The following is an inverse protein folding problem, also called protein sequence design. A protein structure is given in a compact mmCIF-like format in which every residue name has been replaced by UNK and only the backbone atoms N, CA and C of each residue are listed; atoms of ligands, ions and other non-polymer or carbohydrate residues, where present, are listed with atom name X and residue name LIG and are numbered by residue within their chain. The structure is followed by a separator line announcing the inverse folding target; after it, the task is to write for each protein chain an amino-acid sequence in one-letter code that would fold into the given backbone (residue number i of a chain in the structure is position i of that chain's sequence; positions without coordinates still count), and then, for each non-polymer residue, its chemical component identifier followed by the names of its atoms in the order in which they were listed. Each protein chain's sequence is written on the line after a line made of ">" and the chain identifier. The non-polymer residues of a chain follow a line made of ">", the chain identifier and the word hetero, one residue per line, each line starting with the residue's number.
data_IF_082866269879
#
_entry.id   IF_082866269879
#
_cell.length_a   1.000
_cell.length_b   1.000
_cell.length_c   1.000
_cell.angle_alpha   90.00
_cell.angle_beta   90.00
_cell.angle_gamma   90.00
#
_symmetry.space_group_name_H-M   'P 1'
#
loop_
_entity.id
_entity.type
_entity.pdbx_description
1 polymer ?
#
# COMPACT_ATOMS: atom_id res chain seq x y z
N UNK A 1 8.38 -21.25 15.25
CA UNK A 1 7.35 -20.56 15.13
C UNK A 1 7.65 -19.54 13.93
N UNK A 2 7.25 -20.09 12.87
CA UNK A 2 7.90 -19.10 11.90
C UNK A 2 6.26 -18.53 11.77
N UNK A 3 6.22 -17.03 12.05
CA UNK A 3 5.15 -16.33 11.43
C UNK A 3 5.52 -14.88 11.44
N UNK A 4 4.53 -14.13 10.31
CA UNK A 4 5.51 -12.46 9.99
C UNK A 4 4.11 -11.74 11.23
N UNK A 5 5.02 -10.97 12.02
CA UNK A 5 4.37 -9.85 12.86
C UNK A 5 4.05 -8.43 11.91
N UNK A 6 2.80 -7.97 12.37
CA UNK A 6 2.68 -6.50 11.71
C UNK A 6 2.48 -6.04 13.07
N UNK A 7 3.31 -4.54 13.61
CA UNK A 7 3.07 -3.46 14.30
C UNK A 7 2.37 -3.02 13.47
N UNK A 8 0.45 -2.41 13.92
CA UNK A 8 0.40 -1.51 13.44
C UNK A 8 -0.59 -0.65 14.42
N UNK A 9 -0.72 0.92 13.79
CA UNK A 9 -1.62 1.75 15.04
C UNK A 9 -3.73 1.39 14.71
N UNK A 10 -3.95 0.66 15.36
CA UNK A 10 -5.15 0.05 15.39
C UNK A 10 -5.78 1.18 14.44
N UNK A 11 -6.49 2.40 15.08
CA UNK A 11 -7.05 3.38 14.41
C UNK A 11 -6.82 3.97 12.94
N UNK A 12 -5.61 3.88 12.39
CA UNK A 12 -4.93 4.52 11.17
C UNK A 12 -4.81 3.13 10.34
N UNK A 13 -5.18 1.69 10.67
CA UNK A 13 -5.09 0.45 9.74
C UNK A 13 -7.04 -0.07 9.56
N UNK A 14 -7.48 0.90 10.56
CA UNK A 14 -8.76 1.25 10.27
C UNK A 14 -9.29 2.09 9.44
N UNK A 15 -9.30 2.99 9.53
CA UNK A 15 -9.20 4.04 8.32
C UNK A 15 -8.65 3.59 6.74
N UNK A 16 -7.47 3.04 6.86
CA UNK A 16 -6.82 2.65 5.65
C UNK A 16 -7.74 1.66 5.09
N UNK A 17 -8.18 0.55 5.78
CA UNK A 17 -9.17 -0.57 5.00
C UNK A 17 -10.15 0.00 4.59
N UNK A 18 -10.53 0.65 5.82
CA UNK A 18 -12.09 1.34 5.41
C UNK A 18 -12.26 2.39 3.89
N UNK A 19 -11.14 2.93 4.10
CA UNK A 19 -10.82 3.91 2.65
C UNK A 19 -10.87 3.10 1.49
N UNK A 20 -9.73 2.36 1.25
CA UNK A 20 -9.80 1.12 0.44
C UNK A 20 -10.84 0.40 0.05
N UNK A 21 -11.77 -0.06 0.91
CA UNK A 21 -13.28 -0.66 0.80
C UNK A 21 -14.35 -0.07 0.31
N UNK A 22 -14.20 1.55 0.62
CA UNK A 22 -15.06 2.57 0.21
C UNK A 22 -14.82 2.86 -1.77
N UNK A 23 -13.27 2.74 -2.24
CA UNK A 23 -12.75 3.19 -3.05
C UNK A 23 -13.69 2.12 -4.02
N UNK A 24 -13.68 3.38 -5.52
CA UNK A 24 -14.30 2.25 -6.68
C UNK A 24 -14.14 3.06 -7.82
N UNK A 25 -13.14 2.32 -8.80
CA UNK A 25 -12.83 1.34 -8.46
C UNK A 25 -11.61 0.95 -7.83
N UNK A 26 -11.33 -0.22 -6.98
CA UNK A 26 -11.05 -0.56 -6.18
C UNK A 26 -9.00 -0.14 -6.68
N UNK A 27 -8.33 -0.03 -6.19
CA UNK A 27 -6.88 0.25 -7.04
C UNK A 27 -6.20 -0.62 -6.78
N UNK A 28 -6.47 -2.05 -7.31
CA UNK A 28 -5.32 -3.29 -7.50
C UNK A 28 -5.11 -3.53 -8.80
N UNK A 29 -3.64 -3.67 -8.76
CA UNK A 29 -3.20 -3.92 -9.57
C UNK A 29 -2.52 -5.36 -9.75
N UNK A 30 -3.48 -6.14 -10.71
CA UNK A 30 -2.44 -7.64 -10.92
C UNK A 30 -1.41 -7.91 -11.78
N UNK A 31 -0.29 -8.35 -10.94
CA UNK A 31 1.05 -8.30 -11.32
C UNK A 31 1.60 -9.46 -11.60
N UNK A 32 0.90 -11.06 -11.28
CA UNK A 32 0.95 -12.00 -11.95
C UNK A 32 2.04 -12.42 -12.38
N UNK A 33 2.95 -13.62 -12.50
CA UNK A 33 3.73 -14.13 -13.04
C UNK A 33 3.48 -14.60 -14.72
N UNK A 34 2.06 -15.09 -14.74
CA UNK A 34 1.66 -15.43 -16.08
C UNK A 34 0.89 -14.39 -17.16
N UNK A 35 1.46 -13.34 -16.44
CA UNK A 35 0.71 -11.84 -17.74
C UNK A 35 2.02 -12.03 -18.79
N UNK A 36 1.51 -11.33 -19.71
CA UNK A 36 2.04 -10.54 -20.38
C UNK A 36 2.35 -8.76 -19.68
N UNK A 37 1.28 -8.43 -19.21
CA UNK A 37 1.53 -7.08 -18.69
C UNK A 37 1.07 -6.73 -17.43
N UNK A 38 1.14 -6.11 -16.60
CA UNK A 38 0.14 -5.73 -15.45
C UNK A 38 -0.96 -4.66 -15.38
N UNK A 39 -2.24 -5.12 -14.99
CA UNK A 39 -3.08 -4.46 -15.26
C UNK A 39 -3.99 -4.25 -14.19
N UNK A 40 -5.33 -3.86 -13.94
CA UNK A 40 -5.97 -3.55 -13.21
C UNK A 40 -6.92 -4.81 -13.11
N UNK A 41 -7.02 -4.97 -11.34
CA UNK A 41 -7.58 -6.19 -11.01
C UNK A 41 -9.18 -6.50 -11.84
N UNK A 42 -9.25 -8.03 -12.29
CA UNK A 42 -10.74 -8.11 -12.58
C UNK A 42 -12.01 -7.50 -11.61
N UNK A 43 -12.80 -7.26 -11.79
CA UNK A 43 -14.23 -6.87 -10.73
C UNK A 43 -14.42 -7.95 -9.71
N UNK A 44 -13.97 -9.26 -10.24
CA UNK A 44 -14.40 -10.84 -9.04
C UNK A 44 -13.40 -10.98 -8.19
N UNK A 45 -11.98 -10.65 -8.83
CA UNK A 45 -10.79 -10.53 -8.09
C UNK A 45 -10.82 -10.08 -7.22
N UNK A 46 -10.81 -8.49 -7.30
CA UNK A 46 -10.96 -7.03 -6.71
C UNK A 46 -11.80 -7.19 -5.19
N UNK A 47 -13.04 -8.38 -5.80
CA UNK A 47 -14.01 -8.43 -4.81
C UNK A 47 -13.40 -9.51 -3.45
N UNK A 48 -12.58 -10.39 -4.12
CA UNK A 48 -12.21 -11.48 -3.25
C UNK A 48 -10.82 -10.58 -2.76
N UNK A 49 -10.13 -10.20 -2.69
CA UNK A 49 -9.47 -8.85 -1.95
C UNK A 49 -9.79 -8.08 -0.88
N UNK A 50 -11.16 -7.45 -1.56
CA UNK A 50 -11.94 -6.84 -0.37
C UNK A 50 -12.63 -7.49 0.80
N UNK A 51 -13.11 -8.52 0.32
CA UNK A 51 -13.44 -9.96 1.16
C UNK A 51 -12.79 -10.41 2.52
N UNK A 52 -11.12 -10.34 2.03
CA UNK A 52 -9.68 -10.76 2.94
C UNK A 52 -9.81 -8.98 3.58
N UNK A 53 -9.93 -8.01 3.26
CA UNK A 53 -9.64 -6.49 3.70
C UNK A 53 -10.63 -6.11 4.92
N UNK A 54 -11.99 -6.56 4.58
CA UNK A 54 -12.93 -6.44 5.19
C UNK A 54 -12.97 -7.96 6.62
N UNK A 55 -12.45 -8.73 6.30
CA UNK A 55 -11.92 -9.52 7.33
C UNK A 55 -11.16 -9.32 8.17
N UNK A 56 -10.25 -8.44 7.99
CA UNK A 56 -9.30 -7.62 8.77
C UNK A 56 -9.83 -6.52 9.46
N UNK A 57 -10.32 -5.84 8.80
CA UNK A 57 -11.16 -4.89 9.33
C UNK A 57 -11.45 -4.76 10.59
N UNK A 58 -12.76 -6.43 10.52
CA UNK A 58 -13.68 -6.95 11.13
C UNK A 58 -12.85 -7.24 12.38
N UNK A 59 -11.97 -8.05 11.86
CA UNK A 59 -11.08 -8.34 13.15
C UNK A 59 -10.64 -7.44 14.19
N UNK A 60 -9.54 -6.09 13.82
CA UNK A 60 -9.31 -4.99 14.83
C UNK A 60 -10.08 -4.33 14.51
N UNK A 61 -11.91 -4.46 14.21
CA UNK A 61 -13.08 -4.09 15.44
C UNK A 61 -13.23 -4.90 16.43
N UNK A 62 -12.91 -6.39 16.43
CA UNK A 62 -13.09 -6.76 17.49
C UNK A 62 -11.81 -7.20 18.64
N UNK A 63 -10.98 -6.63 18.26
CA UNK A 63 -10.04 -6.71 18.76
C UNK A 63 -9.46 -5.76 20.22
N UNK A 64 -10.10 -6.26 21.80
CA UNK A 64 -9.88 -5.44 22.81
C UNK A 64 -8.49 -5.29 22.69
N UNK A 65 -7.85 -3.98 23.26
CA UNK A 65 -6.61 -3.48 23.99
C UNK A 65 -6.78 -4.18 25.50
N UNK A 66 -6.26 -4.93 26.01
CA UNK A 66 -6.25 -4.93 27.49
C UNK A 66 -4.67 -4.14 28.07
N UNK A 67 -3.83 -3.32 27.23
CA UNK A 67 -2.91 -2.97 27.37
C UNK A 67 -2.37 -1.81 26.51
N UNK A 68 -0.97 -1.42 26.64
CA UNK A 68 -0.32 -0.04 25.52
C UNK A 68 -0.04 -1.12 24.16
N UNK A 69 0.25 -2.39 23.91
CA UNK A 69 0.64 -2.90 22.73
C UNK A 69 -0.40 -4.19 23.12
N UNK A 70 -1.62 -5.30 22.22
CA UNK A 70 -2.05 -6.04 22.21
C UNK A 70 -1.66 -7.12 21.05
N UNK A 71 -1.21 -8.24 21.36
CA UNK A 71 -1.44 -9.15 19.78
C UNK A 71 -2.58 -10.00 19.75
N UNK A 72 -2.58 -9.90 18.39
CA UNK A 72 -3.85 -10.76 17.80
C UNK A 72 -3.63 -11.62 16.69
N UNK A 73 -4.07 -12.98 16.33
CA UNK A 73 -3.79 -13.61 15.24
C UNK A 73 -4.60 -13.62 14.20
N UNK A 74 -4.26 -13.98 13.06
CA UNK A 74 -5.17 -13.92 11.80
C UNK A 74 -4.95 -15.27 11.04
N UNK A 75 -5.58 -15.91 10.67
CA UNK A 75 -5.15 -16.89 9.61
C UNK A 75 -5.06 -16.52 8.60
N UNK A 76 -4.23 -16.16 7.62
CA UNK A 76 -4.34 -15.44 6.43
C UNK A 76 -4.56 -16.55 4.76
N UNK A 77 -5.31 -17.79 5.02
CA UNK A 77 -5.64 -18.61 4.39
C UNK A 77 -5.82 -17.57 3.28
N UNK A 78 -5.53 -17.41 1.83
CA UNK A 78 -5.59 -16.92 0.61
C UNK A 78 -5.14 -15.47 0.34
N UNK A 79 -4.90 -15.01 1.17
CA UNK A 79 -4.28 -13.66 1.48
C UNK A 79 -3.14 -13.12 0.67
N UNK A 80 -2.76 -12.74 -0.24
CA UNK A 80 -1.95 -11.85 -0.68
C UNK A 80 -0.95 -10.61 0.16
N UNK A 81 -0.28 -11.40 1.26
CA UNK A 81 0.75 -10.51 2.29
C UNK A 81 0.99 -8.97 1.14
N UNK A 82 1.53 -9.23 0.71
CA UNK A 82 1.93 -7.70 -0.39
C UNK A 82 0.95 -6.43 -0.49
N UNK A 83 -0.14 -6.98 -1.20
CA UNK A 83 -1.61 -5.94 -0.96
C UNK A 83 -2.07 -5.63 0.17
N UNK A 84 -1.54 -6.27 1.29
CA UNK A 84 -2.60 -6.07 2.40
C UNK A 84 -1.09 -5.21 3.14
N UNK A 85 -0.22 -5.62 3.04
CA UNK A 85 0.72 -4.40 3.48
C UNK A 85 0.52 -3.13 2.98
N UNK A 86 0.74 -3.54 1.56
CA UNK A 86 0.61 -2.37 0.45
C UNK A 86 -1.03 -1.12 1.47
N UNK A 87 -2.07 -1.99 1.37
CA UNK A 87 -3.28 -0.95 2.03
C UNK A 87 -2.77 -0.69 3.25
N UNK A 88 -2.50 -1.05 4.08
CA UNK A 88 -1.57 -1.19 5.44
C UNK A 88 -0.96 0.17 5.47
N UNK A 89 0.04 0.24 4.78
CA UNK A 89 1.13 1.44 4.53
C UNK A 89 0.41 2.89 3.99
N UNK A 90 -0.64 2.21 3.28
CA UNK A 90 -1.75 3.87 2.65
C UNK A 90 -1.36 4.12 1.38
N UNK A 91 -0.38 3.12 0.67
CA UNK A 91 0.05 3.05 -0.52
C UNK A 91 -1.16 3.64 -1.65
N UNK A 92 -1.29 4.46 -2.41
CA UNK A 92 -2.70 4.94 -3.50
C UNK A 92 -3.18 3.57 -4.09
N UNK A 93 -2.45 2.76 -4.68
CA UNK A 93 -2.86 1.33 -5.53
C UNK A 93 -1.86 -0.21 -4.58
N UNK A 94 -2.08 -0.99 -4.76
CA UNK A 94 -1.15 -1.97 -4.25
C UNK A 94 -1.79 -3.25 -5.02
N UNK A 95 0.04 -3.56 -5.22
CA UNK A 95 -0.24 -4.67 -5.78
C UNK A 95 -0.55 -6.06 -5.54
N UNK A 96 -0.94 -7.14 -6.25
CA UNK A 96 -1.48 -8.35 -6.68
C UNK A 96 -1.09 -9.20 -7.31
N UNK A 97 -0.64 -10.32 -6.96
CA UNK A 97 -0.76 -11.77 -7.15
C UNK A 97 -1.46 -13.13 -7.03
N UNK A 98 -1.06 -14.08 -7.70
CA UNK A 98 -1.17 -15.16 -7.91
C UNK A 98 -0.46 -15.74 -7.06
N UNK A 99 -0.70 -16.41 -5.88
CA UNK A 99 0.54 -16.85 -4.77
C UNK A 99 0.36 -18.39 -4.81
N UNK A 100 -0.71 -19.00 -6.34
CA UNK A 100 0.23 -20.55 -6.89
C UNK A 100 1.11 -20.71 -7.81
N UNK A 101 1.50 -19.26 -8.34
CA UNK A 101 2.64 -18.95 -9.09
C UNK A 101 4.05 -18.99 -8.66
N UNK A 102 3.57 -18.84 -6.98
CA UNK A 102 5.19 -18.38 -6.52
C UNK A 102 4.87 -16.77 -5.78
N UNK A 103 6.30 -15.99 -5.86
CA UNK A 103 6.72 -15.05 -5.92
C UNK A 103 7.23 -14.20 -7.07
N UNK A 104 7.06 -14.52 -8.30
CA UNK A 104 7.72 -14.04 -9.63
C UNK A 104 6.44 -12.90 -9.64
N UNK A 105 7.07 -11.93 -10.59
CA UNK A 105 5.71 -11.02 -11.17
C UNK A 105 6.01 -10.76 -12.39
N UNK A 106 5.47 -10.39 -13.05
CA UNK A 106 5.43 -9.71 -14.70
C UNK A 106 6.15 -8.34 -14.70
N UNK A 107 6.86 -7.56 -13.55
CA UNK A 107 7.77 -6.48 -13.39
C UNK A 107 9.02 -6.06 -14.17
N UNK A 108 9.17 -7.75 -14.44
CA UNK A 108 10.84 -7.65 -15.26
C UNK A 108 10.76 -6.85 -16.36
N UNK A 109 11.80 -5.72 -16.02
CA UNK A 109 11.96 -4.63 -17.47
C UNK A 109 10.55 -4.38 -18.00
N UNK A 110 9.76 -3.94 -16.84
CA UNK A 110 8.69 -3.36 -17.14
C UNK A 110 8.94 -1.95 -16.56
N UNK A 111 8.23 -0.73 -17.46
CA UNK A 111 8.73 0.53 -16.58
C UNK A 111 7.71 0.63 -15.18
N UNK A 112 8.09 1.45 -14.52
CA UNK A 112 7.55 1.23 -13.57
C UNK A 112 7.72 2.79 -13.03
N UNK A 113 6.69 3.89 -12.44
CA UNK A 113 6.89 5.05 -12.14
C UNK A 113 7.24 4.82 -10.46
N UNK A 114 7.88 5.22 -10.31
CA UNK A 114 8.49 5.82 -8.82
C UNK A 114 8.29 6.47 -8.23
N UNK A 115 6.82 7.08 -7.29
CA UNK A 115 7.05 7.93 -6.59
C UNK A 115 7.36 7.39 -5.15
N UNK A 116 8.03 9.14 -4.77
CA UNK A 116 9.35 9.16 -3.46
C UNK A 116 8.71 10.12 -2.83
N UNK A 117 8.35 10.11 -1.29
CA UNK A 117 7.66 11.23 -0.85
C UNK A 117 8.80 11.44 0.13
N UNK A 118 9.21 12.84 0.56
CA UNK A 118 10.02 13.08 1.75
C UNK A 118 9.67 14.01 2.37
N UNK A 119 10.07 14.84 3.37
CA UNK A 119 9.86 15.70 4.20
C UNK A 119 11.04 15.70 5.42
N UNK A 120 11.39 16.98 5.54
CA UNK A 120 12.53 17.13 6.81
C UNK A 120 11.81 17.46 8.29
N UNK A 121 12.32 16.34 9.06
CA UNK A 121 12.24 16.57 10.80
C UNK A 121 12.54 17.65 11.30
N UNK A 122 12.53 19.02 11.56
CA UNK A 122 13.02 19.90 12.45
C UNK A 122 14.08 19.18 13.89
N UNK A 123 12.85 18.08 14.63
CA UNK A 123 12.99 18.17 15.68
C UNK A 123 14.53 17.26 16.06
N UNK A 124 14.33 16.41 14.80
CA UNK A 124 15.78 15.38 14.98
C UNK A 124 17.31 16.30 13.77
N UNK A 125 18.58 16.02 14.87
CA UNK A 125 19.26 16.60 14.39
C UNK A 125 19.91 16.98 13.07
N UNK A 126 20.20 18.26 12.60
CA UNK A 126 20.65 18.86 11.33
C UNK A 126 19.34 18.90 10.45
N UNK A 127 18.12 18.78 10.64
CA UNK A 127 16.87 18.92 10.06
C UNK A 127 16.62 17.98 9.11
N UNK A 128 16.93 16.79 9.47
CA UNK A 128 16.88 15.45 9.07
C UNK A 128 15.83 15.39 7.71
N UNK A 129 16.21 15.04 6.70
CA UNK A 129 15.04 14.80 5.52
C UNK A 129 15.19 13.32 5.35
N UNK A 130 13.78 12.79 5.64
CA UNK A 130 13.43 11.33 5.91
C UNK A 130 12.55 11.44 4.58
N UNK A 131 12.46 9.87 4.14
CA UNK A 131 11.37 9.27 3.34
C UNK A 131 10.23 8.58 4.03
N UNK A 132 9.42 9.24 3.60
CA UNK A 132 8.26 8.96 4.17
C UNK A 132 7.67 7.59 3.44
N UNK A 133 7.28 8.02 2.27
CA UNK A 133 6.64 6.88 1.43
C UNK A 133 7.72 6.54 0.30
N UNK A 134 7.77 5.32 -0.24
CA UNK A 134 8.09 5.11 -1.62
C UNK A 134 7.56 4.03 -2.34
N UNK A 135 6.92 4.07 -3.10
CA UNK A 135 6.17 2.69 -3.74
C UNK A 135 6.13 3.21 -5.12
N UNK A 136 5.85 1.87 -6.34
CA UNK A 136 5.90 2.06 -7.51
C UNK A 136 4.68 1.57 -8.18
N UNK A 137 3.86 2.14 -9.49
CA UNK A 137 3.18 1.49 -9.60
C UNK A 137 3.71 1.67 -11.12
N UNK A 138 3.22 0.27 -12.30
CA UNK A 138 3.47 0.52 -13.98
C UNK A 138 3.32 1.77 -14.51
N UNK A 139 3.84 2.01 -15.26
CA UNK A 139 3.72 3.09 -16.04
C UNK A 139 2.49 3.42 -16.84
N UNK A 140 2.11 2.02 -17.51
CA UNK A 140 1.40 1.94 -18.11
C UNK A 140 -0.69 2.37 -17.67
N UNK A 141 -0.27 2.14 -16.02
CA UNK A 141 -1.76 2.01 -15.45
C UNK A 141 -2.00 3.43 -14.81
N UNK A 142 -0.36 4.62 -15.28
CA UNK A 142 -0.56 5.74 -14.11
C UNK A 142 -2.01 6.53 -14.60
N UNK A 143 -2.46 6.76 -16.42
CA UNK A 143 -3.45 7.00 -16.32
C UNK A 143 -4.84 6.98 -15.87
N UNK A 144 -4.82 5.66 -15.47
CA UNK A 144 -6.05 4.68 -15.02
C UNK A 144 -6.06 5.06 -13.69
N UNK A 145 -5.19 5.23 -13.02
CA UNK A 145 -4.93 5.41 -11.49
C UNK A 145 -5.15 6.82 -11.29
N UNK A 146 -4.76 7.48 -12.03
CA UNK A 146 -4.40 9.13 -11.69
C UNK A 146 -5.58 9.90 -10.91
N UNK A 147 -6.70 9.88 -10.71
CA UNK A 147 -7.35 10.29 -10.46
C UNK A 147 -7.55 10.00 -8.70
N UNK A 148 -6.97 8.27 -8.50
CA UNK A 148 -6.68 8.16 -6.67
C UNK A 148 -5.30 8.57 -6.81
N UNK A 149 -4.27 8.66 -7.14
CA UNK A 149 -3.35 9.40 -7.29
C UNK A 149 -2.49 10.91 -6.97
N UNK A 150 -4.14 11.70 -7.16
CA UNK A 150 -4.00 13.00 -7.33
C UNK A 150 -4.85 12.54 -5.88
N UNK A 151 -5.89 12.71 -5.56
CA UNK A 151 -6.65 12.65 -4.29
C UNK A 151 -5.77 12.05 -3.45
N UNK A 152 -5.03 11.20 -3.52
CA UNK A 152 -3.75 10.43 -2.41
C UNK A 152 -2.93 12.16 -1.87
N UNK A 153 -1.92 12.27 -2.99
CA UNK A 153 -1.51 13.25 -2.98
C UNK A 153 -2.06 14.46 -2.53
N UNK A 154 -3.03 15.22 -2.47
CA UNK A 154 -3.88 16.09 -1.41
C UNK A 154 -4.19 15.84 -0.16
N UNK A 155 -4.87 14.66 -0.55
CA UNK A 155 -4.78 14.23 1.19
C UNK A 155 -3.55 14.32 2.22
N UNK A 156 -2.51 14.08 1.62
CA UNK A 156 -1.07 13.41 2.50
C UNK A 156 -0.53 14.91 2.64
N UNK A 157 -0.86 15.83 1.31
CA UNK A 157 -0.63 17.54 1.30
C UNK A 157 -1.54 18.26 2.52
N UNK A 158 -2.36 17.71 2.82
CA UNK A 158 -3.02 18.23 3.86
C UNK A 158 -2.85 17.85 5.14
N UNK A 159 -2.93 16.47 5.39
CA UNK A 159 -1.97 15.75 6.22
C UNK A 159 -0.84 16.15 7.21
N UNK A 160 0.14 16.39 6.25
CA UNK A 160 1.20 17.18 6.91
C UNK A 160 1.29 18.44 6.77
N UNK A 161 0.22 19.52 6.54
CA UNK A 161 -0.23 20.76 6.76
C UNK A 161 -0.57 20.92 8.41
N UNK A 162 -1.48 19.47 8.71
CA UNK A 162 -2.32 20.09 9.83
C UNK A 162 -1.27 19.46 11.05
N UNK A 163 0.35 19.25 10.66
CA UNK A 163 0.93 18.63 11.99
C UNK A 163 2.43 19.85 11.71
N UNK A 164 3.09 19.58 12.78
CA UNK A 164 4.51 20.53 12.81
C UNK A 164 6.13 19.62 13.02
N UNK A 165 5.35 18.46 12.87
CA UNK A 165 6.41 17.79 13.56
C UNK A 165 7.37 17.41 11.82
N UNK A 166 6.78 17.18 10.53
CA UNK A 166 7.85 17.00 9.81
C UNK A 166 7.30 18.13 8.67
N UNK A 167 7.90 18.78 8.06
CA UNK A 167 7.81 20.39 7.03
C UNK A 167 8.69 19.61 5.40
N UNK A 168 8.40 20.50 4.69
CA UNK A 168 8.73 20.82 3.54
C UNK A 168 8.68 19.62 3.03
N UNK A 169 7.33 19.22 2.16
CA UNK A 169 6.81 17.63 1.82
C UNK A 169 7.17 17.88 0.57
N UNK A 170 8.04 16.79 0.18
CA UNK A 170 8.60 17.00 -1.39
C UNK A 170 7.64 15.46 -2.13
N UNK A 171 6.65 15.60 -2.95
CA UNK A 171 6.21 14.37 -3.18
C UNK A 171 7.15 14.34 -5.24
N UNK A 172 7.84 13.82 -5.65
CA UNK A 172 8.48 13.54 -6.59
C UNK A 172 8.36 12.09 -7.28
N UNK A 173 8.49 12.25 -8.73
CA UNK A 173 8.52 10.75 -9.27
C UNK A 173 9.16 10.63 -10.36
N UNK A 174 9.63 8.97 -10.60
CA UNK A 174 10.35 8.89 -11.46
C UNK A 174 10.49 7.81 -12.67
N UNK A 175 10.47 7.44 -13.83
CA UNK A 175 10.12 6.13 -14.33
C UNK A 175 11.50 5.23 -14.42
N UNK A 176 11.31 3.79 -14.07
CA UNK A 176 12.66 3.40 -13.88
C UNK A 176 12.16 1.80 -14.67
N UNK A 177 13.29 1.06 -14.91
CA UNK A 177 12.93 -0.12 -15.78
C UNK A 177 14.60 -0.78 -15.21
N UNK A 178 13.42 -2.14 -14.38
CA UNK A 178 14.77 -3.08 -13.32
C UNK A 178 14.30 -4.29 -14.07
N UNK A 179 15.53 -5.29 -13.86
CA UNK A 179 15.66 -6.62 -14.35
C UNK A 179 14.73 -7.24 -13.68
N UNK A 180 14.78 -7.14 -12.77
CA UNK A 180 13.52 -7.80 -11.36
C UNK A 180 13.48 -7.03 -10.42
N UNK A 181 11.81 -7.40 -9.90
CA UNK A 181 11.17 -6.38 -8.69
C UNK A 181 11.10 -7.27 -7.86
N UNK A 182 11.29 -7.29 -6.68
CA UNK A 182 10.76 -7.50 -5.19
C UNK A 182 9.69 -6.76 -4.54
N UNK A 183 9.12 -8.67 -4.19
CA UNK A 183 7.74 -7.79 -3.64
C UNK A 183 7.40 -8.28 -2.29
#
# INVERSE_FOLDING_TARGET
>A
MEGSALLLQPGLAQRRLAAVLRAHPAPFMDVSAGRQRPALCAPAEAEAIRGHLAALLAHLGGAEATGPVSSSEVVPAGWNLCTVVGVLLGYPASYTFSMEEGAENCLALTPLRVFTVQASCPRIKDGLRVQIYSFSIPESLCTELREVLDAWCDELKEAFGAQSDFVDLCISSEVVSLPAVAL
#
